data_IF_598600621791
#
_entry.id   IF_598600621791
#
_cell.length_a   1.000
_cell.length_b   1.000
_cell.length_c   1.000
_cell.angle_alpha   90.00
_cell.angle_beta   90.00
_cell.angle_gamma   90.00
#
_symmetry.space_group_name_H-M   'P 1'
#
loop_
_entity.id
_entity.type
_entity.pdbx_description
1 polymer ?
#
# COMPACT_ATOMS: atom_id res chain seq x y z
N UNK A 1 8.82 36.64 23.28
CA UNK A 1 7.57 37.28 22.84
C UNK A 1 7.76 37.66 21.54
N UNK A 2 9.09 38.23 20.73
CA UNK A 2 8.75 37.81 19.37
C UNK A 2 8.94 36.11 18.27
N UNK A 3 9.29 35.43 19.48
CA UNK A 3 9.69 33.80 18.82
C UNK A 3 7.85 33.54 18.84
N UNK A 4 7.12 33.75 20.31
CA UNK A 4 5.87 33.09 20.20
C UNK A 4 4.96 33.77 19.67
N UNK A 5 5.23 34.99 18.80
CA UNK A 5 3.96 35.90 18.28
C UNK A 5 4.34 34.86 16.72
N UNK A 6 5.38 34.76 16.24
CA UNK A 6 5.85 34.14 15.02
C UNK A 6 5.58 32.90 14.95
N UNK A 7 5.43 32.03 16.37
CA UNK A 7 4.98 30.21 16.42
C UNK A 7 3.30 30.74 16.12
N UNK A 8 2.61 31.22 17.01
CA UNK A 8 1.10 31.74 16.73
C UNK A 8 0.63 32.09 15.37
N UNK A 9 1.49 32.71 14.81
CA UNK A 9 1.01 33.48 13.77
C UNK A 9 1.34 32.35 12.32
N UNK A 10 2.21 31.22 12.89
CA UNK A 10 2.29 29.52 11.66
C UNK A 10 1.32 29.13 11.72
N UNK A 11 1.06 28.66 13.61
CA UNK A 11 -0.10 27.85 13.95
C UNK A 11 -1.33 28.27 13.50
N UNK A 12 -1.74 29.28 13.36
CA UNK A 12 -2.78 30.12 12.24
C UNK A 12 -2.98 29.54 11.14
N UNK A 13 -1.70 29.95 10.54
CA UNK A 13 -1.42 30.28 9.00
C UNK A 13 -1.66 28.12 8.54
N UNK A 14 -1.03 27.81 9.34
CA UNK A 14 -0.86 26.13 8.85
C UNK A 14 -3.13 25.34 9.31
N UNK A 15 -3.28 25.97 10.15
CA UNK A 15 -5.28 25.48 10.78
C UNK A 15 -5.46 26.11 9.87
N UNK A 16 -5.72 27.71 9.51
CA UNK A 16 -7.12 28.21 8.55
C UNK A 16 -6.30 28.66 7.62
N UNK A 17 -5.72 28.24 6.28
CA UNK A 17 -5.16 28.61 5.33
C UNK A 17 -4.63 27.10 4.54
N UNK A 18 -3.31 26.52 5.12
CA UNK A 18 -2.79 25.33 4.71
C UNK A 18 -3.67 24.30 4.68
N UNK A 19 -4.28 23.88 5.92
CA UNK A 19 -5.53 22.71 6.06
C UNK A 19 -6.26 22.58 5.46
N UNK A 20 -7.22 23.62 5.11
CA UNK A 20 -8.35 23.49 4.02
C UNK A 20 -8.24 24.02 2.76
N UNK A 21 -6.92 24.40 2.34
CA UNK A 21 -6.84 24.01 1.05
C UNK A 21 -6.14 22.16 0.46
N UNK A 22 -5.06 21.93 1.52
CA UNK A 22 -5.01 20.76 1.25
C UNK A 22 -5.96 19.80 1.03
N UNK A 23 -6.99 19.64 2.23
CA UNK A 23 -8.11 18.46 1.88
C UNK A 23 -9.03 18.97 0.85
N UNK A 24 -9.21 20.80 0.61
CA UNK A 24 -9.94 20.60 -0.89
C UNK A 24 -9.31 20.23 -2.40
N UNK A 25 -8.04 19.74 -2.35
CA UNK A 25 -7.10 20.02 -3.10
C UNK A 25 -6.97 18.14 -2.91
N UNK A 26 -6.61 17.42 -1.97
CA UNK A 26 -6.92 16.09 -1.70
C UNK A 26 -8.71 15.26 -1.96
N UNK A 27 -9.31 16.21 -1.81
CA UNK A 27 -10.35 15.68 -2.22
C UNK A 27 -10.55 15.48 -3.72
N UNK A 28 -10.58 16.59 -4.35
CA UNK A 28 -10.74 17.03 -5.65
C UNK A 28 -10.15 15.81 -6.56
N UNK A 29 -8.30 15.93 -6.06
CA UNK A 29 -7.71 15.04 -6.57
C UNK A 29 -7.49 13.28 -6.57
N UNK A 30 -8.45 12.76 -5.10
CA UNK A 30 -8.86 11.67 -4.73
C UNK A 30 -9.71 11.34 -5.39
N UNK A 31 -11.08 12.15 -5.92
CA UNK A 31 -12.31 11.84 -6.55
C UNK A 31 -11.32 11.54 -8.27
N UNK A 32 -11.17 12.48 -8.59
CA UNK A 32 -10.50 12.33 -9.87
C UNK A 32 -9.75 10.84 -10.34
N UNK A 33 -9.14 10.51 -9.14
CA UNK A 33 -7.94 9.10 -9.43
C UNK A 33 -9.15 8.36 -8.96
N UNK A 34 -10.01 8.28 -8.15
CA UNK A 34 -10.76 6.91 -7.88
C UNK A 34 -11.10 6.98 -9.69
N UNK A 35 -11.78 8.00 -10.27
CA UNK A 35 -12.41 8.14 -11.37
C UNK A 35 -11.60 7.69 -12.62
N UNK A 36 -10.74 7.72 -12.76
CA UNK A 36 -9.42 7.36 -13.71
C UNK A 36 -8.58 6.29 -13.28
N UNK A 37 -8.88 5.42 -11.91
CA UNK A 37 -8.97 4.26 -11.80
C UNK A 37 -9.68 3.01 -12.45
N UNK A 38 -11.15 3.60 -13.09
CA UNK A 38 -11.72 2.50 -13.71
C UNK A 38 -11.45 2.39 -15.18
N UNK A 39 -10.59 3.89 -15.58
CA UNK A 39 -10.34 3.98 -17.43
C UNK A 39 -10.12 2.98 -17.69
N UNK A 40 -9.31 1.71 -17.08
CA UNK A 40 -9.12 0.51 -17.86
C UNK A 40 -10.01 -0.09 -17.97
N UNK A 41 -10.82 -0.39 -17.22
CA UNK A 41 -11.77 -1.36 -16.98
C UNK A 41 -13.30 -1.26 -18.28
N UNK A 42 -13.35 0.61 -18.29
CA UNK A 42 -13.80 1.45 -19.43
C UNK A 42 -13.62 0.75 -20.69
N UNK A 43 -12.35 1.10 -20.96
CA UNK A 43 -11.70 1.00 -22.26
C UNK A 43 -11.58 -0.76 -22.89
N UNK A 44 -11.78 -1.20 -21.85
CA UNK A 44 -11.65 -2.74 -22.17
C UNK A 44 -13.22 -2.82 -22.67
N UNK A 45 -13.96 -2.34 -21.19
CA UNK A 45 -15.67 -2.46 -22.18
C UNK A 45 -16.25 -1.83 -23.01
N UNK A 46 -15.68 -0.44 -23.57
CA UNK A 46 -16.91 0.25 -24.82
C UNK A 46 -15.57 0.21 -25.88
N UNK A 47 -14.45 -0.16 -25.75
CA UNK A 47 -13.70 -0.17 -27.38
C UNK A 47 -13.57 -1.84 -27.43
N UNK A 48 -13.17 -2.53 -26.65
CA UNK A 48 -12.64 -4.00 -27.01
C UNK A 48 -13.91 -4.82 -27.03
N UNK A 49 -15.27 -4.55 -26.20
CA UNK A 49 -16.55 -5.14 -25.97
C UNK A 49 -16.16 -6.31 -24.58
N UNK A 50 -15.06 -6.41 -24.06
CA UNK A 50 -14.99 -7.22 -23.19
C UNK A 50 -15.80 -7.11 -21.58
N UNK A 51 -16.87 -7.34 -22.03
CA UNK A 51 -17.20 -7.33 -20.26
C UNK A 51 -16.85 -8.93 -19.40
N UNK A 52 -16.34 -8.69 -18.34
CA UNK A 52 -16.51 -9.59 -17.18
C UNK A 52 -17.75 -10.23 -16.62
N UNK A 53 -18.07 -11.35 -16.75
CA UNK A 53 -19.18 -11.99 -16.18
C UNK A 53 -19.25 -11.38 -14.95
N UNK A 54 -20.09 -11.32 -14.17
CA UNK A 54 -20.91 -10.57 -12.63
C UNK A 54 -20.18 -11.92 -11.44
N UNK A 55 -20.11 -13.00 -11.77
CA UNK A 55 -19.58 -13.91 -10.75
C UNK A 55 -18.25 -13.97 -10.30
N UNK A 56 -17.18 -13.36 -11.83
CA UNK A 56 -15.82 -13.46 -11.96
C UNK A 56 -15.59 -11.74 -11.37
N UNK A 57 -16.66 -10.71 -11.22
CA UNK A 57 -16.07 -9.89 -10.94
C UNK A 57 -16.37 -9.87 -9.67
N UNK A 58 -17.43 -10.22 -8.65
CA UNK A 58 -17.52 -10.88 -7.51
C UNK A 58 -16.26 -11.49 -6.37
N UNK A 59 -16.12 -12.68 -7.32
CA UNK A 59 -15.07 -13.01 -6.96
C UNK A 59 -13.73 -12.85 -6.66
N UNK A 60 -13.36 -11.67 -8.24
CA UNK A 60 -12.17 -10.38 -7.89
C UNK A 60 -12.17 -9.76 -6.87
N UNK A 61 -13.43 -9.41 -6.23
CA UNK A 61 -13.81 -8.40 -5.24
C UNK A 61 -13.37 -8.86 -3.83
N UNK A 62 -14.30 -9.87 -3.46
CA UNK A 62 -14.04 -10.78 -2.48
C UNK A 62 -12.49 -11.05 -2.36
N UNK A 63 -11.80 -11.41 -3.46
CA UNK A 63 -10.28 -11.93 -3.38
C UNK A 63 -9.32 -10.65 -3.01
N UNK A 64 -9.35 -9.64 -3.18
CA UNK A 64 -9.01 -8.16 -3.46
C UNK A 64 -9.34 -7.79 -1.90
N UNK A 65 -10.36 -7.59 -1.67
CA UNK A 65 -11.06 -7.05 -0.21
C UNK A 65 -10.23 -7.80 0.72
N UNK A 66 -10.33 -9.37 0.82
CA UNK A 66 -9.46 -10.29 1.76
C UNK A 66 -8.31 -10.04 1.82
N UNK A 67 -7.15 -9.87 0.93
CA UNK A 67 -6.05 -9.41 1.14
C UNK A 67 -6.10 -7.79 1.01
N UNK A 68 -6.94 -7.15 0.75
CA UNK A 68 -6.14 -5.67 1.45
C UNK A 68 -7.28 -5.32 1.92
N UNK A 69 -8.44 -5.36 2.57
CA UNK A 69 -9.33 -5.00 3.25
C UNK A 69 -8.67 -4.36 4.51
N UNK A 70 -7.93 -5.41 5.85
CA UNK A 70 -7.36 -4.63 6.68
C UNK A 70 -6.64 -3.45 6.50
N UNK A 71 -5.66 -3.24 5.78
CA UNK A 71 -4.55 -2.24 5.27
C UNK A 71 -5.70 -0.81 4.57
N UNK A 72 -6.71 -0.90 4.24
CA UNK A 72 -7.93 0.08 3.71
C UNK A 72 -7.64 0.70 5.02
N UNK A 73 -7.72 0.31 6.05
CA UNK A 73 -8.05 1.15 7.13
C UNK A 73 -6.88 1.22 8.48
N UNK A 74 -6.11 0.03 8.18
CA UNK A 74 -4.99 -0.04 9.26
C UNK A 74 -3.92 1.29 8.78
N UNK A 75 -3.32 1.05 7.28
CA UNK A 75 -2.76 1.94 6.73
C UNK A 75 -2.88 3.82 7.05
N UNK A 76 -4.21 4.55 6.58
CA UNK A 76 -4.26 5.51 6.91
C UNK A 76 -3.83 5.92 8.70
N UNK A 77 -4.57 5.39 9.03
CA UNK A 77 -4.40 5.07 10.63
C UNK A 77 -2.64 5.27 11.21
N UNK A 78 -1.99 4.38 10.68
CA UNK A 78 -0.43 4.47 11.35
C UNK A 78 0.31 5.36 10.46
N UNK A 79 -0.39 6.03 9.42
CA UNK A 79 0.68 6.91 8.53
C UNK A 79 0.35 8.32 8.82
N UNK A 80 -1.22 8.49 8.97
CA UNK A 80 -1.63 9.94 9.65
C UNK A 80 -0.96 11.09 10.24
N UNK A 81 -0.44 10.12 11.47
CA UNK A 81 0.38 11.02 12.34
C UNK A 81 1.75 11.32 12.34
N UNK A 82 1.98 10.34 11.36
CA UNK A 82 3.79 10.72 11.21
C UNK A 82 3.83 11.72 9.86
N UNK A 83 2.68 11.13 8.91
CA UNK A 83 3.02 12.64 7.63
C UNK A 83 1.69 13.42 7.40
N UNK A 84 0.86 13.40 8.28
CA UNK A 84 0.14 14.74 8.51
C UNK A 84 -1.29 14.23 6.91
N UNK A 85 -2.03 15.21 7.13
CA UNK A 85 -3.11 15.31 6.09
C UNK A 85 -2.94 15.13 4.71
N UNK A 86 -2.00 16.37 4.00
CA UNK A 86 -0.93 15.67 3.00
C UNK A 86 -0.55 15.20 2.45
N UNK A 87 0.18 14.19 3.06
CA UNK A 87 1.12 13.41 2.79
C UNK A 87 0.47 11.93 2.97
N UNK A 88 -0.45 11.74 3.83
CA UNK A 88 -1.61 10.54 3.76
C UNK A 88 -2.03 10.44 2.33
N UNK A 89 -2.69 11.29 2.09
CA UNK A 89 -3.80 11.38 0.61
C UNK A 89 -2.60 11.21 -0.92
N UNK A 90 -1.50 11.82 -1.12
CA UNK A 90 -0.19 11.87 -1.67
C UNK A 90 0.19 10.13 -1.94
N UNK A 91 0.21 9.95 -0.46
CA UNK A 91 0.59 8.01 -0.37
C UNK A 91 0.12 7.42 -1.16
N UNK A 92 -1.29 7.52 -0.62
CA UNK A 92 -2.65 6.76 -1.12
C UNK A 92 -2.58 6.83 -2.75
N UNK A 93 -2.61 8.07 -2.93
CA UNK A 93 -2.68 8.18 -4.76
C UNK A 93 -1.81 8.31 -5.27
N UNK A 94 -0.03 7.78 -4.63
CA UNK A 94 1.16 7.93 -5.64
C UNK A 94 1.05 6.19 -5.66
N UNK A 95 1.17 5.57 -4.33
CA UNK A 95 1.20 4.04 -4.07
C UNK A 95 2.60 3.90 -3.60
N UNK A 96 3.25 2.69 -3.33
CA UNK A 96 4.32 2.60 -3.12
C UNK A 96 4.83 2.78 -1.63
N UNK A 97 4.08 2.98 -0.75
CA UNK A 97 3.85 3.60 0.42
C UNK A 97 4.72 3.35 1.61
N UNK A 98 4.60 2.12 1.73
CA UNK A 98 5.78 1.61 2.86
C UNK A 98 7.00 1.58 2.17
N UNK A 99 7.57 1.11 1.15
CA UNK A 99 8.59 1.22 0.38
C UNK A 99 9.36 2.36 0.44
N UNK A 100 8.70 3.50 -0.23
CA UNK A 100 9.35 3.93 -0.85
C UNK A 100 8.52 5.83 -0.31
N UNK A 101 7.19 5.27 0.03
CA UNK A 101 6.87 7.44 0.33
C UNK A 101 7.26 7.29 1.42
N UNK A 102 6.92 6.75 2.88
CA UNK A 102 7.37 6.77 4.37
C UNK A 102 8.77 6.87 4.48
N UNK A 103 9.59 6.24 4.22
CA UNK A 103 11.08 6.29 4.00
C UNK A 103 11.37 7.54 3.25
N UNK A 104 11.24 8.14 2.60
CA UNK A 104 11.18 9.23 1.75
C UNK A 104 11.10 10.65 2.77
N UNK A 105 9.75 10.38 3.15
CA UNK A 105 9.44 11.82 4.28
C UNK A 105 10.23 11.82 5.73
N UNK A 106 10.32 10.40 6.32
CA UNK A 106 10.83 10.18 7.23
C UNK A 106 12.08 10.83 7.07
N UNK A 107 12.98 10.39 5.74
CA UNK A 107 14.46 11.07 5.39
C UNK A 107 14.87 12.96 5.49
N UNK A 108 13.43 12.97 4.61
CA UNK A 108 13.14 14.33 4.85
C UNK A 108 13.08 15.01 5.94
N UNK A 109 12.46 14.37 6.90
CA UNK A 109 12.22 15.31 8.33
C UNK A 109 13.36 15.29 9.09
N UNK A 110 14.60 13.73 9.14
CA UNK A 110 15.81 13.84 9.91
C UNK A 110 16.20 14.99 9.23
N UNK A 111 16.22 14.98 7.35
CA UNK A 111 17.53 16.37 6.85
C UNK A 111 16.71 17.45 7.26
N UNK A 112 15.90 17.44 7.81
CA UNK A 112 15.48 19.21 8.05
C UNK A 112 15.56 19.19 9.64
N UNK A 113 16.19 18.34 10.66
CA UNK A 113 15.43 18.36 12.20
C UNK A 113 14.18 18.73 12.72
N UNK A 114 13.31 18.00 11.94
CA UNK A 114 11.91 18.19 12.22
C UNK A 114 10.90 16.82 12.82
N UNK A 115 10.06 16.86 14.06
CA UNK A 115 9.70 15.92 14.61
C UNK A 115 8.49 15.37 14.02
N UNK A 116 8.23 14.30 13.39
CA UNK A 116 7.28 13.38 12.96
C UNK A 116 5.55 14.08 13.43
N UNK A 117 4.92 14.18 13.07
CA UNK A 117 3.91 14.66 13.77
C UNK A 117 3.68 15.89 14.05
N UNK A 118 4.54 17.31 13.94
CA UNK A 118 4.53 18.28 14.01
C UNK A 118 3.95 18.74 12.75
N UNK A 119 3.48 19.81 12.81
CA UNK A 119 2.86 20.91 11.81
C UNK A 119 4.38 21.24 10.93
N UNK A 120 4.92 21.73 10.66
CA UNK A 120 6.35 21.58 10.46
C UNK A 120 6.96 20.19 9.67
N UNK A 121 6.68 19.05 10.35
CA UNK A 121 7.29 17.92 10.14
C UNK A 121 6.26 17.22 9.10
N UNK A 122 4.84 17.70 9.33
CA UNK A 122 4.10 17.25 8.01
C UNK A 122 4.45 17.80 6.74
N UNK A 123 4.52 19.36 7.12
CA UNK A 123 5.05 19.94 5.50
C UNK A 123 6.20 19.42 4.82
N UNK A 124 7.16 19.43 5.91
CA UNK A 124 8.62 18.46 5.44
C UNK A 124 8.27 17.42 4.82
N UNK A 125 7.50 16.36 5.66
CA UNK A 125 7.12 15.17 4.60
C UNK A 125 6.30 14.98 3.52
N UNK A 126 5.15 15.72 3.06
CA UNK A 126 4.67 16.23 2.41
C UNK A 126 6.14 16.65 0.75
N UNK A 127 6.64 17.23 1.53
CA UNK A 127 7.73 17.83 0.32
C UNK A 127 8.93 16.68 -0.16
N UNK A 128 9.09 16.05 0.75
CA UNK A 128 9.81 14.22 0.78
C UNK A 128 9.10 13.68 -0.63
N UNK A 129 7.94 13.31 0.23
CA UNK A 129 7.41 12.46 -0.92
C UNK A 129 6.76 12.99 -2.14
N UNK A 130 6.44 15.00 -2.80
CA UNK A 130 6.37 14.87 -3.97
C UNK A 130 7.66 14.75 -4.40
N UNK A 131 8.73 15.50 -3.98
CA UNK A 131 10.15 14.49 -4.84
C UNK A 131 9.76 13.32 -4.94
N UNK A 132 9.80 12.49 -4.07
CA UNK A 132 9.78 11.01 -4.30
C UNK A 132 8.87 10.85 -5.43
N UNK A 133 7.70 11.23 -5.28
CA UNK A 133 6.49 11.02 -6.87
C UNK A 133 6.96 11.27 -7.94
N UNK A 134 7.39 12.64 -7.74
CA UNK A 134 7.90 12.91 -9.26
C UNK A 134 9.69 12.05 -9.80
N UNK A 135 10.07 11.73 -9.06
CA UNK A 135 11.36 10.58 -9.41
C UNK A 135 11.20 9.32 -9.48
N UNK A 136 9.49 8.80 -8.89
CA UNK A 136 9.10 7.40 -9.45
C UNK A 136 8.45 7.79 -10.73
N UNK A 137 7.80 8.34 -10.82
CA UNK A 137 6.51 8.63 -12.06
C UNK A 137 7.51 9.19 -13.63
N UNK A 138 8.79 9.53 -13.33
CA UNK A 138 10.05 9.71 -14.29
C UNK A 138 10.17 8.55 -14.86
N UNK A 139 10.97 7.74 -13.84
CA UNK A 139 10.89 6.32 -13.69
C UNK A 139 10.85 5.66 -14.50
N UNK A 140 8.93 5.36 -13.50
CA UNK A 140 7.86 4.25 -14.35
C UNK A 140 7.57 4.70 -15.94
N UNK A 141 7.53 6.26 -16.53
CA UNK A 141 7.36 6.94 -17.85
C UNK A 141 8.32 6.40 -18.50
N UNK A 142 9.53 6.36 -17.89
CA UNK A 142 10.59 6.04 -19.36
C UNK A 142 10.51 4.76 -19.00
N UNK A 143 10.85 3.78 -18.35
CA UNK A 143 10.09 1.93 -18.10
C UNK A 143 8.99 1.53 -18.91
N UNK A 144 7.78 2.64 -19.22
CA UNK A 144 6.85 2.57 -20.16
C UNK A 144 7.26 2.46 -21.16
N UNK A 145 7.37 3.10 -21.76
CA UNK A 145 8.14 4.10 -23.37
C UNK A 145 9.19 3.10 -23.55
N UNK A 146 10.33 2.61 -23.10
CA UNK A 146 11.16 1.79 -23.64
C UNK A 146 11.22 0.63 -23.11
N UNK A 147 10.86 0.22 -22.13
CA UNK A 147 10.20 -1.19 -21.89
C UNK A 147 9.82 -1.86 -22.95
N UNK A 148 9.47 -1.88 -24.05
CA UNK A 148 8.57 -2.48 -24.64
C UNK A 148 9.75 -3.29 -25.81
N UNK A 149 10.52 -1.94 -26.13
CA UNK A 149 11.87 -2.15 -27.33
C UNK A 149 13.00 -2.36 -26.07
N UNK A 150 13.20 -2.70 -25.27
CA UNK A 150 14.09 -3.20 -24.29
C UNK A 150 13.72 -4.89 -23.51
N UNK A 151 11.98 -5.15 -23.38
CA UNK A 151 11.94 -6.45 -23.41
C UNK A 151 11.69 -7.19 -25.18
N UNK A 152 11.95 -6.94 -26.38
CA UNK A 152 11.92 -7.13 -27.26
C UNK A 152 13.44 -7.82 -27.33
N UNK A 153 14.56 -6.96 -26.87
CA UNK A 153 15.89 -7.30 -27.29
C UNK A 153 16.44 -8.16 -26.44
N UNK A 154 15.39 -8.15 -25.31
CA UNK A 154 15.81 -9.72 -24.23
C UNK A 154 15.79 -11.19 -24.51
N UNK A 155 17.02 -11.97 -24.37
CA UNK A 155 17.02 -13.16 -24.93
C UNK A 155 15.83 -13.75 -24.07
N UNK A 156 15.63 -15.23 -24.73
CA UNK A 156 14.40 -15.42 -23.77
C UNK A 156 14.20 -16.35 -22.21
N UNK A 157 15.61 -16.45 -22.43
CA UNK A 157 15.65 -17.15 -20.58
C UNK A 157 15.51 -15.96 -19.79
N UNK A 158 15.96 -14.83 -20.05
CA UNK A 158 15.63 -13.51 -19.45
C UNK A 158 14.13 -13.06 -19.12
N UNK A 159 13.51 -13.27 -20.15
CA UNK A 159 12.04 -13.40 -20.57
C UNK A 159 11.05 -14.18 -19.43
N UNK A 160 11.86 -15.51 -19.51
CA UNK A 160 10.88 -16.35 -18.86
C UNK A 160 11.90 -16.11 -17.04
N UNK A 161 12.73 -15.86 -16.87
CA UNK A 161 12.70 -15.26 -15.44
C UNK A 161 12.13 -14.49 -14.86
N UNK A 162 11.70 -13.24 -15.69
CA UNK A 162 11.13 -12.28 -15.34
C UNK A 162 9.67 -12.80 -14.66
N UNK A 163 8.90 -14.03 -15.08
CA UNK A 163 7.78 -14.58 -14.51
C UNK A 163 8.10 -14.77 -13.17
N UNK A 164 9.17 -14.87 -12.83
CA UNK A 164 9.69 -15.03 -11.14
C UNK A 164 9.97 -14.24 -10.50
N UNK A 165 9.92 -12.73 -11.00
CA UNK A 165 9.69 -11.53 -10.56
C UNK A 165 9.16 -11.18 -9.29
N UNK A 166 7.33 -11.01 -9.18
CA UNK A 166 6.21 -11.27 -8.54
C UNK A 166 6.51 -12.08 -7.79
N UNK A 167 6.98 -13.51 -7.27
CA UNK A 167 6.94 -14.66 -6.53
C UNK A 167 8.29 -14.39 -5.47
N UNK A 168 9.01 -13.72 -6.28
CA UNK A 168 10.73 -13.48 -5.94
C UNK A 168 10.68 -11.96 -5.04
N UNK A 169 10.18 -10.86 -5.28
CA UNK A 169 9.23 -10.00 -4.43
C UNK A 169 8.57 -10.41 -3.54
N UNK A 170 7.49 -10.74 -3.35
CA UNK A 170 6.62 -11.41 -2.63
C UNK A 170 7.78 -12.04 -1.18
N UNK A 171 8.35 -12.94 -1.97
CA UNK A 171 9.67 -13.93 -0.99
C UNK A 171 10.49 -12.80 -0.28
N UNK A 172 10.83 -12.04 -0.57
CA UNK A 172 11.70 -10.27 -0.27
C UNK A 172 10.79 -9.76 1.10
N UNK A 173 9.68 -9.81 0.75
CA UNK A 173 8.52 -8.85 1.34
C UNK A 173 8.08 -9.68 2.51
N UNK A 174 8.33 -11.45 2.46
CA UNK A 174 7.82 -11.87 3.44
C UNK A 174 8.59 -11.73 4.27
N UNK A 175 10.05 -12.06 3.67
CA UNK A 175 11.97 -12.00 4.77
C UNK A 175 11.83 -10.75 5.64
N UNK A 176 12.02 -9.86 4.81
CA UNK A 176 11.69 -8.37 5.42
C UNK A 176 10.74 -7.86 6.82
N UNK A 177 9.77 -8.40 6.42
CA UNK A 177 8.21 -7.99 7.74
C UNK A 177 8.49 -9.27 8.79
N UNK A 178 8.65 -10.25 8.14
CA UNK A 178 8.88 -11.35 9.06
C UNK A 178 10.00 -11.35 9.92
N UNK A 179 10.93 -10.85 9.50
CA UNK A 179 12.55 -10.75 10.93
C UNK A 179 11.69 -9.99 11.41
N UNK A 180 10.45 -8.97 11.51
CA UNK A 180 10.94 -8.20 12.47
C UNK A 180 9.73 -8.57 13.81
N UNK A 181 8.93 -9.82 13.57
CA UNK A 181 8.31 -10.81 14.10
C UNK A 181 8.88 -12.31 13.93
N UNK A 182 9.51 -12.93 14.23
CA UNK A 182 9.81 -14.11 14.10
C UNK A 182 9.29 -15.36 14.24
N UNK A 183 8.89 -15.40 15.35
CA UNK A 183 8.04 -16.35 16.33
C UNK A 183 6.42 -16.26 15.37
N UNK A 184 6.19 -14.86 15.35
CA UNK A 184 4.43 -14.66 14.78
C UNK A 184 4.72 -15.61 13.05
N UNK A 185 5.84 -14.93 12.47
CA UNK A 185 5.81 -15.00 10.71
C UNK A 185 6.04 -16.89 10.55
N UNK A 186 6.87 -17.04 11.24
CA UNK A 186 7.24 -18.82 11.23
C UNK A 186 5.85 -19.46 11.57
N UNK A 187 4.91 -19.38 12.12
CA UNK A 187 3.60 -19.84 13.03
C UNK A 187 2.63 -19.77 11.77
N UNK A 188 2.51 -18.58 11.16
CA UNK A 188 1.60 -17.95 10.07
C UNK A 188 2.48 -18.59 8.41
N UNK A 189 3.45 -18.83 8.13
CA UNK A 189 4.30 -19.55 6.84
C UNK A 189 3.75 -20.85 7.52
N UNK A 190 3.68 -21.53 8.44
CA UNK A 190 2.89 -23.03 8.89
C UNK A 190 1.96 -23.01 8.30
N UNK A 191 1.16 -22.28 9.01
CA UNK A 191 -0.45 -22.21 8.57
C UNK A 191 -0.81 -22.07 7.49
N UNK A 192 -0.19 -21.10 6.81
CA UNK A 192 -0.57 -20.84 5.39
C UNK A 192 0.27 -22.20 4.18
N UNK A 193 1.37 -22.94 5.05
CA UNK A 193 1.57 -23.86 3.68
C UNK A 193 0.43 -24.77 4.11
N UNK A 194 -0.22 -25.17 5.38
CA UNK A 194 -0.82 -26.63 5.51
C UNK A 194 -2.42 -25.78 5.16
N UNK A 195 -2.85 -24.77 5.31
CA UNK A 195 -4.16 -24.42 4.53
C UNK A 195 -4.05 -24.26 3.43
N UNK A 196 -2.89 -23.74 2.61
CA UNK A 196 -3.08 -23.72 0.80
C UNK A 196 -2.62 -25.36 0.50
N UNK A 197 -2.10 -26.14 1.15
CA UNK A 197 -2.39 -27.48 0.78
C UNK A 197 -3.32 -28.24 0.82
N UNK A 198 -4.64 -28.48 1.98
CA UNK A 198 -5.71 -28.31 2.33
C UNK A 198 -6.47 -28.01 1.48
N UNK A 199 -6.69 -26.43 0.76
CA UNK A 199 -6.96 -26.22 -0.60
C UNK A 199 -7.05 -26.99 -1.62
N UNK A 200 -5.52 -27.20 -2.32
CA UNK A 200 -4.99 -27.84 -3.03
C UNK A 200 -5.44 -29.09 -3.20
N UNK A 201 -5.59 -30.33 -1.71
CA UNK A 201 -6.11 -31.15 -2.28
C UNK A 201 -8.11 -31.53 -1.79
N UNK A 202 -8.74 -30.27 -2.25
CA UNK A 202 -9.81 -29.97 -2.50
C UNK A 202 -11.35 -30.28 -1.23
N UNK A 203 -10.00 -30.39 -0.13
CA UNK A 203 -11.40 -30.67 1.36
C UNK A 203 -12.35 -29.37 1.19
N UNK A 204 -12.09 -28.11 0.44
CA UNK A 204 -12.76 -27.04 0.61
C UNK A 204 -13.86 -26.89 -0.58
N UNK A 205 -13.74 -28.00 -1.24
CA UNK A 205 -14.51 -27.59 -3.03
C UNK A 205 -16.19 -27.42 -2.65
N UNK A 206 -16.66 -27.83 -1.03
CA UNK A 206 -17.98 -27.32 -1.01
C UNK A 206 -18.46 -26.08 -0.67
N UNK A 207 -17.10 -24.99 -0.81
CA UNK A 207 -16.64 -23.80 -0.74
C UNK A 207 -16.81 -22.97 -2.01
N UNK A 208 -17.34 -22.46 -2.65
CA UNK A 208 -17.73 -22.01 -4.29
C UNK A 208 -16.52 -20.70 -3.73
N UNK A 209 -15.61 -20.70 -5.18
CA UNK A 209 -14.63 -20.10 -5.48
C UNK A 209 -13.23 -20.07 -3.97
N UNK A 210 -13.39 -21.09 -3.11
CA UNK A 210 -12.38 -21.13 -1.54
C UNK A 210 -11.07 -21.12 -2.02
N UNK A 211 -10.74 -22.04 -3.86
CA UNK A 211 -9.37 -21.61 -3.93
C UNK A 211 -8.80 -19.93 -3.72
N UNK A 212 -9.68 -19.11 -4.43
CA UNK A 212 -9.22 -17.99 -4.38
C UNK A 212 -9.35 -16.91 -2.92
N UNK A 213 -9.93 -17.46 -2.27
CA UNK A 213 -10.28 -16.04 -1.21
C UNK A 213 -10.03 -16.91 0.30
N UNK A 214 -10.45 -18.28 0.33
CA UNK A 214 -10.18 -18.83 1.84
C UNK A 214 -8.98 -18.99 1.99
N UNK A 215 -7.92 -19.31 1.39
CA UNK A 215 -6.38 -18.65 1.68
C UNK A 215 -6.11 -17.66 2.17
N UNK A 216 -6.37 -16.35 1.71
CA UNK A 216 -6.07 -15.23 2.35
C UNK A 216 -6.55 -15.01 3.06
N UNK A 217 -8.10 -14.87 3.39
CA UNK A 217 -9.05 -14.61 4.54
C UNK A 217 -8.33 -15.51 5.61
N UNK A 218 -8.33 -16.65 5.66
CA UNK A 218 -7.42 -17.61 6.81
C UNK A 218 -6.58 -17.20 7.31
N UNK A 219 -5.34 -16.93 6.28
CA UNK A 219 -4.13 -16.15 6.90
C UNK A 219 -4.25 -15.00 7.96
N UNK A 220 -5.06 -13.94 6.96
CA UNK A 220 -5.67 -12.32 7.52
C UNK A 220 -6.22 -12.84 9.06
N UNK A 221 -7.27 -13.66 9.46
CA UNK A 221 -8.10 -13.78 10.65
C UNK A 221 -7.04 -14.69 11.43
N UNK A 222 -6.18 -15.22 11.06
CA UNK A 222 -5.17 -16.57 11.88
C UNK A 222 -4.36 -15.45 12.13
N UNK A 223 -3.53 -14.59 11.62
CA UNK A 223 -2.66 -13.44 11.96
C UNK A 223 -2.90 -12.80 13.28
N UNK A 224 -4.35 -11.73 12.88
CA UNK A 224 -4.64 -10.97 13.46
C UNK A 224 -5.02 -11.57 15.16
N UNK A 225 -5.73 -13.24 15.19
CA UNK A 225 -5.99 -13.59 16.26
C UNK A 225 -4.37 -14.28 17.04
N UNK A 226 -3.39 -14.63 16.40
CA UNK A 226 -2.28 -14.85 16.75
C UNK A 226 -1.42 -13.52 17.65
N UNK A 227 -1.27 -12.35 16.20
CA UNK A 227 -1.42 -10.97 16.97
C UNK A 227 -1.50 -10.47 18.00
N UNK A 228 -3.07 -10.91 18.54
CA UNK A 228 -3.62 -10.01 19.25
C UNK A 228 -3.49 -11.46 20.74
N UNK A 229 -3.44 -12.44 20.51
CA UNK A 229 -2.75 -13.70 21.52
C UNK A 229 -1.31 -13.01 21.91
N UNK A 230 -0.53 -12.56 21.23
CA UNK A 230 0.82 -12.57 21.79
C UNK A 230 1.15 -10.81 22.40
N UNK A 231 0.58 -9.87 21.93
CA UNK A 231 -0.16 -8.80 22.36
C UNK A 231 -0.56 -8.81 23.72
N UNK A 232 -1.18 -9.31 24.43
CA UNK A 232 -2.08 -10.19 25.45
C UNK A 232 -0.93 -10.52 26.62
N UNK A 233 -0.20 -11.21 26.07
CA UNK A 233 0.95 -12.34 26.80
C UNK A 233 1.80 -10.93 27.48
N UNK A 234 2.51 -10.35 26.70
CA UNK A 234 3.40 -9.10 26.73
C UNK A 234 2.93 -8.25 27.61
N UNK A 235 1.73 -7.99 27.71
CA UNK A 235 0.79 -6.85 28.64
C UNK A 235 1.14 -7.39 30.06
N UNK A 236 1.39 -8.65 30.41
CA UNK A 236 1.16 -9.43 31.42
C UNK A 236 2.16 -9.38 32.01
N UNK A 237 3.61 -9.42 31.53
CA UNK A 237 4.77 -9.13 32.06
C UNK A 237 5.43 -7.53 32.32
#
# INVERSE_FOLDING_TARGET
FKQEEDTMNNQDYYNKEYVPQVNKIGKITGYLGVLLSFTPALVLAVVYGILPKPAALLTAFISGASAFGVLWFVEPISYFPVVGAAGTYMAFLSGNISNMRIPCASMAQVAADVEPGTEKGSVVATLGMAVSIVINVSVLTIGAILGTSVLSMLPDTIKAALNYLLPALFGALLVQFGMKMKKHSVIMVVFAIILYFMIGMGYFNWLPGASNWLGTLGCVFVSIAVGMATLKNTTKE
#
